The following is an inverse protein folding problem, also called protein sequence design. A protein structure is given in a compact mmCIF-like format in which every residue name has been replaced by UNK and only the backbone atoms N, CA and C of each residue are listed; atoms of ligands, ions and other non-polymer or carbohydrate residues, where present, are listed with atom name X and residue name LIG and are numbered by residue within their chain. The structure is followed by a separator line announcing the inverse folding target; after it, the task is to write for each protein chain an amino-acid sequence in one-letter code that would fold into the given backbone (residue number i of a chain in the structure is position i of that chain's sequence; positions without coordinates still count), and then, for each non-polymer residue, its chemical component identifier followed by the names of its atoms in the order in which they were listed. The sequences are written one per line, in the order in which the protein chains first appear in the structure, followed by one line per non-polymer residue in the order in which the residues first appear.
data_IF_528223215073
#
_entry.id   IF_528223215073
#
_cell.length_a   1.000
_cell.length_b   1.000
_cell.length_c   1.000
_cell.angle_alpha   90.00
_cell.angle_beta   90.00
_cell.angle_gamma   90.00
#
_symmetry.space_group_name_H-M   'P 1'
#
loop_
_entity.id
_entity.type
_entity.pdbx_description
1 polymer ?
#
# COMPACT_ATOMS: atom_id res chain seq x y z
N UNK A 1 -17.94 -5.26 11.46
CA UNK A 1 -18.40 -5.95 9.97
C UNK A 1 -17.04 -6.79 9.78
N UNK A 2 -17.92 -8.11 9.73
CA UNK A 2 -17.10 -9.06 9.53
C UNK A 2 -16.84 -9.30 8.09
N UNK A 3 -15.78 -9.03 7.52
CA UNK A 3 -15.49 -9.76 6.07
C UNK A 3 -15.36 -10.88 5.92
N UNK A 4 -16.19 -11.53 5.31
CA UNK A 4 -16.44 -13.13 5.16
C UNK A 4 -15.26 -14.06 4.56
N UNK A 5 -14.36 -12.92 3.47
CA UNK A 5 -13.54 -13.53 2.50
C UNK A 5 -12.60 -12.43 2.59
N UNK A 6 -11.21 -12.62 2.74
CA UNK A 6 -10.13 -11.86 2.95
C UNK A 6 -9.02 -12.66 2.70
N UNK A 7 -8.08 -12.45 2.55
CA UNK A 7 -6.37 -12.21 2.86
C UNK A 7 -5.25 -11.37 2.95
N UNK A 8 -4.40 -11.39 4.20
CA UNK A 8 -3.46 -10.77 4.01
C UNK A 8 -2.03 -11.45 4.67
N UNK A 9 -0.77 -10.83 4.50
CA UNK A 9 0.12 -11.26 4.88
C UNK A 9 0.24 -9.95 6.49
N UNK A 10 1.27 -11.09 7.27
CA UNK A 10 1.65 -10.23 8.46
C UNK A 10 2.58 -11.46 9.31
N UNK A 11 3.08 -10.37 10.02
CA UNK A 11 4.34 -10.92 10.68
C UNK A 11 3.64 -11.13 12.16
N UNK A 12 4.12 -12.16 12.84
CA UNK A 12 3.65 -12.92 14.05
C UNK A 12 5.06 -13.19 15.00
N UNK A 13 5.22 -12.56 16.02
CA UNK A 13 5.62 -12.86 17.14
C UNK A 13 5.30 -14.28 18.39
N UNK A 14 5.82 -15.21 17.93
CA UNK A 14 5.23 -16.20 18.92
C UNK A 14 6.86 -17.02 19.54
N UNK A 15 6.80 -17.15 20.61
CA UNK A 15 8.03 -17.66 21.86
C UNK A 15 9.19 -17.01 21.49
N UNK A 16 9.16 -15.29 21.62
CA UNK A 16 10.67 -14.95 20.86
C UNK A 16 10.56 -15.41 19.20
N UNK A 17 10.12 -15.94 18.70
CA UNK A 17 10.48 -15.92 16.87
C UNK A 17 9.85 -15.01 16.33
N UNK A 18 9.62 -14.48 15.31
CA UNK A 18 8.84 -13.74 14.07
C UNK A 18 9.21 -14.59 12.89
N UNK A 19 7.58 -14.97 12.79
CA UNK A 19 7.18 -15.64 11.57
C UNK A 19 6.03 -14.60 10.45
N UNK A 20 6.44 -14.32 9.49
CA UNK A 20 5.89 -13.58 8.09
C UNK A 20 5.30 -14.89 7.86
N UNK A 21 3.63 -14.79 7.26
CA UNK A 21 3.01 -15.69 6.45
C UNK A 21 1.77 -14.85 5.85
N UNK A 22 1.16 -15.71 4.97
CA UNK A 22 -0.16 -15.41 4.74
C UNK A 22 -1.15 -16.19 5.44
N UNK A 23 -2.55 -15.20 5.67
CA UNK A 23 -3.58 -15.89 5.98
C UNK A 23 -4.96 -15.68 5.13
N UNK A 24 -5.44 -16.71 4.67
CA UNK A 24 -6.51 -16.51 3.91
C UNK A 24 -7.90 -17.16 4.13
N UNK A 25 -8.83 -16.50 4.02
CA UNK A 25 -10.08 -17.11 4.24
C UNK A 25 -11.02 -16.99 3.19
N UNK A 26 -11.87 -17.86 2.56
CA UNK A 26 -13.06 -17.64 1.50
C UNK A 26 -14.00 -18.31 2.33
N UNK A 27 -15.26 -17.31 2.03
CA UNK A 27 -16.50 -17.73 2.59
C UNK A 27 -17.39 -18.33 1.40
N UNK A 28 -17.77 -19.42 1.34
CA UNK A 28 -18.50 -20.24 0.56
C UNK A 28 -19.86 -20.21 0.62
N UNK A 29 -20.28 -19.14 1.29
CA UNK A 29 -21.92 -18.62 0.89
C UNK A 29 -22.61 -20.05 2.46
N UNK A 30 -21.69 -20.55 3.17
CA UNK A 30 -21.98 -21.31 4.24
C UNK A 30 -22.40 -22.61 4.16
N UNK A 31 -23.28 -23.73 5.20
CA UNK A 31 -23.79 -24.84 4.86
C UNK A 31 -24.26 -24.75 4.68
N UNK A 32 -25.02 -25.96 3.50
CA UNK A 32 -26.07 -25.69 2.67
C UNK A 32 -26.64 -27.40 2.56
N UNK A 33 -28.14 -27.35 2.69
CA UNK A 33 -28.52 -28.25 2.77
C UNK A 33 -28.80 -29.24 1.31
N UNK A 34 -29.44 -30.15 0.95
CA UNK A 34 -29.45 -31.12 -0.23
C UNK A 34 -30.18 -30.19 -1.48
N UNK A 35 -31.22 -29.12 -1.28
CA UNK A 35 -31.52 -28.17 -2.02
C UNK A 35 -30.78 -27.08 -2.11
N UNK A 36 -29.93 -26.41 -1.58
CA UNK A 36 -28.73 -25.96 -1.77
C UNK A 36 -29.10 -24.68 -1.67
N UNK A 37 -30.20 -24.97 -0.26
CA UNK A 37 -30.54 -23.45 0.94
C UNK A 37 -29.56 -23.03 2.28
N UNK A 38 -29.02 -22.47 2.03
CA UNK A 38 -28.45 -21.99 3.49
C UNK A 38 -28.73 -22.44 4.93
N UNK A 39 -28.22 -23.36 5.28
CA UNK A 39 -28.87 -23.69 6.71
C UNK A 39 -28.18 -23.25 8.11
N UNK A 40 -26.90 -22.91 7.74
CA UNK A 40 -25.79 -22.58 8.67
C UNK A 40 -24.78 -21.38 7.77
N UNK A 41 -25.06 -20.34 8.02
CA UNK A 41 -24.06 -19.02 7.92
C UNK A 41 -23.03 -18.83 8.89
N UNK A 42 -23.10 -19.32 10.00
CA UNK A 42 -22.07 -18.69 11.20
C UNK A 42 -20.59 -18.87 10.92
N UNK A 43 -20.12 -17.88 10.44
CA UNK A 43 -18.86 -17.58 10.65
C UNK A 43 -18.10 -18.22 12.15
N UNK A 44 -17.36 -18.96 11.84
CA UNK A 44 -16.52 -19.49 13.23
C UNK A 44 -15.62 -18.26 13.41
N UNK A 45 -15.78 -17.49 14.56
CA UNK A 45 -15.70 -15.82 14.99
C UNK A 45 -14.20 -16.42 15.52
N UNK A 46 -13.91 -17.70 16.03
CA UNK A 46 -13.13 -17.99 17.17
C UNK A 46 -11.80 -18.93 16.28
N UNK A 47 -12.60 -19.35 15.23
CA UNK A 47 -11.42 -20.00 14.10
C UNK A 47 -10.17 -18.95 14.15
N UNK A 48 -8.94 -20.10 14.60
CA UNK A 48 -7.91 -19.60 14.34
C UNK A 48 -7.51 -19.39 13.13
N UNK A 49 -7.02 -18.24 13.31
CA UNK A 49 -5.95 -17.51 11.94
C UNK A 49 -5.26 -18.09 11.60
N UNK A 50 -4.94 -19.19 11.03
CA UNK A 50 -3.77 -20.26 10.69
C UNK A 50 -3.33 -19.39 9.82
N UNK A 51 -1.69 -19.75 9.51
CA UNK A 51 -0.82 -19.65 8.00
C UNK A 51 -1.53 -20.65 7.00
N UNK A 52 -1.14 -19.78 5.66
CA UNK A 52 -1.49 -21.38 4.56
C UNK A 52 -0.38 -21.90 4.50
N UNK A 53 -0.97 -23.18 3.73
CA UNK A 53 0.63 -23.97 3.87
C UNK A 53 1.66 -23.55 2.49
N UNK A 54 2.99 -23.57 2.93
CA UNK A 54 3.70 -23.24 2.29
C UNK A 54 4.15 -21.84 1.51
N UNK A 55 3.38 -20.74 2.57
CA UNK A 55 2.83 -19.19 2.49
C UNK A 55 3.65 -18.59 4.01
N UNK A 56 4.81 -19.30 4.36
CA UNK A 56 5.53 -18.83 5.74
C UNK A 56 6.96 -18.67 5.47
N UNK A 57 7.57 -17.79 6.23
CA UNK A 57 8.91 -17.53 6.14
C UNK A 57 9.68 -17.45 7.82
N UNK A 58 10.41 -17.84 8.57
CA UNK A 58 10.96 -17.08 9.42
C UNK A 58 11.84 -16.04 9.08
N UNK A 59 11.49 -15.04 10.10
CA UNK A 59 12.26 -13.39 9.77
C UNK A 59 13.54 -13.87 10.65
N UNK A 60 14.97 -13.67 10.19
CA UNK A 60 16.08 -13.19 11.09
C UNK A 60 15.91 -12.63 12.06
N UNK A 61 16.68 -12.87 13.19
CA UNK A 61 16.62 -12.46 14.89
C UNK A 61 16.73 -10.76 14.47
N UNK A 62 17.53 -10.34 13.80
CA UNK A 62 18.24 -9.69 13.22
C UNK A 62 17.45 -8.47 12.32
N UNK A 63 16.71 -8.93 11.35
CA UNK A 63 15.89 -8.31 10.98
C UNK A 63 15.02 -7.14 11.52
N UNK A 64 15.17 -5.89 11.27
CA UNK A 64 14.77 -4.99 11.77
C UNK A 64 13.37 -4.23 11.21
N UNK A 65 13.67 -4.40 9.67
CA UNK A 65 13.01 -4.20 8.58
C UNK A 65 12.02 -5.64 7.47
N UNK A 66 11.17 -5.12 7.62
CA UNK A 66 10.14 -5.99 6.06
C UNK A 66 9.58 -5.23 5.30
N UNK A 67 9.63 -5.62 3.88
CA UNK A 67 8.91 -4.80 2.70
C UNK A 67 7.52 -5.61 2.26
N UNK A 68 6.92 -5.58 2.53
CA UNK A 68 5.34 -6.33 1.91
C UNK A 68 4.77 -5.83 1.23
N UNK A 69 4.67 -6.52 -0.04
CA UNK A 69 4.04 -5.77 -1.59
C UNK A 69 2.87 -7.04 -1.60
N UNK A 70 1.75 -6.84 -2.49
CA UNK A 70 0.92 -7.70 -3.01
C UNK A 70 0.09 -7.28 -4.33
N UNK A 71 0.50 -7.94 -5.19
CA UNK A 71 -0.24 -7.43 -6.27
C UNK A 71 -1.38 -8.45 -6.56
N UNK A 72 -2.36 -7.52 -6.78
CA UNK A 72 -3.94 -7.84 -6.49
C UNK A 72 -4.59 -7.53 -8.06
N UNK A 73 -5.02 -8.50 -8.02
CA UNK A 73 -5.38 -8.68 -9.91
C UNK A 73 -7.10 -8.98 -10.23
N UNK A 74 -7.89 -8.09 -10.08
CA UNK A 74 -9.53 -7.95 -10.06
C UNK A 74 -10.41 -8.50 -11.50
N UNK A 75 -10.50 -9.91 -11.38
CA UNK A 75 -11.02 -10.01 -12.91
C UNK A 75 -12.41 -8.98 -12.49
N UNK A 76 -12.39 -7.91 -13.45
CA UNK A 76 -13.98 -7.12 -13.67
C UNK A 76 -15.34 -7.64 -14.11
N UNK A 77 -14.63 -8.90 -15.09
CA UNK A 77 -16.01 -9.90 -15.54
C UNK A 77 -16.67 -10.83 -14.63
N UNK A 78 -15.65 -11.54 -13.45
CA UNK A 78 -16.56 -12.11 -12.37
C UNK A 78 -16.34 -11.39 -11.41
N UNK A 79 -16.04 -10.20 -10.68
CA UNK A 79 -15.55 -9.87 -9.78
C UNK A 79 -14.60 -10.64 -8.91
N UNK A 80 -13.80 -11.70 -9.13
CA UNK A 80 -13.13 -12.18 -8.52
C UNK A 80 -12.06 -11.26 -8.39
N UNK A 81 -11.10 -11.37 -6.86
CA UNK A 81 -9.61 -10.98 -7.01
C UNK A 81 -8.69 -11.98 -6.67
N UNK A 82 -7.66 -12.06 -7.23
CA UNK A 82 -6.56 -12.88 -6.87
C UNK A 82 -5.79 -12.23 -6.27
N UNK A 83 -4.38 -12.40 -5.14
CA UNK A 83 -3.28 -11.88 -4.45
C UNK A 83 -1.88 -12.85 -4.55
N UNK A 84 -1.36 -12.52 -5.42
CA UNK A 84 -0.04 -12.85 -4.93
C UNK A 84 0.94 -12.00 -4.15
N UNK A 85 1.14 -12.36 -3.07
CA UNK A 85 2.13 -11.92 -2.14
C UNK A 85 3.78 -12.02 -2.26
N UNK A 86 4.45 -10.81 -1.99
CA UNK A 86 6.37 -10.86 -1.99
C UNK A 86 6.27 -10.28 -0.87
N UNK A 87 7.68 -10.67 0.20
CA UNK A 87 8.73 -9.74 0.62
C UNK A 87 9.84 -9.27 0.07
N UNK A 88 10.74 -8.72 1.18
CA UNK A 88 11.79 -8.33 1.28
C UNK A 88 12.06 -8.03 2.28
N UNK A 89 13.86 -8.76 2.73
CA UNK A 89 14.61 -7.98 3.84
C UNK A 89 15.07 -6.78 3.77
N UNK A 90 15.56 -6.32 2.33
CA UNK A 90 16.46 -5.14 2.07
C UNK A 90 15.59 -4.11 0.89
N UNK A 91 14.56 -4.48 0.71
CA UNK A 91 13.52 -3.52 -0.13
C UNK A 91 14.01 -3.23 -1.57
N UNK A 92 15.40 -4.57 -1.89
CA UNK A 92 15.42 -4.56 -3.72
C UNK A 92 15.06 -6.01 -4.04
N UNK A 93 15.43 -7.24 -3.32
CA UNK A 93 15.13 -8.29 -3.80
C UNK A 93 14.31 -8.90 -3.31
N UNK A 94 13.11 -9.50 -4.16
CA UNK A 94 12.00 -9.92 -3.88
C UNK A 94 11.60 -11.33 -4.09
N UNK A 95 11.05 -12.22 -2.75
CA UNK A 95 10.60 -13.18 -3.19
C UNK A 95 8.94 -13.69 -2.82
N UNK A 96 8.47 -14.70 -3.80
CA UNK A 96 7.07 -14.70 -3.27
C UNK A 96 7.17 -14.78 -1.93
N UNK A 97 5.79 -14.58 -1.50
CA UNK A 97 5.23 -15.30 -0.01
C UNK A 97 4.25 -15.90 -0.24
N UNK A 98 4.63 -17.35 -0.54
CA UNK A 98 3.70 -19.07 -1.28
C UNK A 98 2.93 -18.19 -2.24
N UNK A 99 1.67 -19.24 -2.74
CA UNK A 99 1.15 -19.59 -3.92
C UNK A 99 -0.02 -18.21 -3.80
N UNK A 100 -0.14 -18.06 -4.71
CA UNK A 100 -1.26 -16.69 -5.14
C UNK A 100 -2.53 -17.16 -4.27
N UNK A 101 -3.25 -16.19 -3.99
CA UNK A 101 -4.12 -16.15 -3.18
C UNK A 101 -5.84 -16.20 -4.01
N UNK A 102 -6.58 -17.07 -3.59
CA UNK A 102 -7.27 -16.08 -4.26
C UNK A 102 -8.63 -17.57 -5.06
N UNK A 103 -9.35 -18.15 -5.58
CA UNK A 103 -9.84 -16.66 -6.01
C UNK A 103 -10.56 -15.72 -4.52
N UNK A 104 -10.96 -14.54 -4.46
CA UNK A 104 -11.62 -14.42 -3.09
C UNK A 104 -12.82 -13.73 -4.02
N UNK A 105 -14.23 -13.97 -3.17
CA UNK A 105 -15.62 -13.45 -3.82
C UNK A 105 -16.24 -12.33 -3.11
N UNK A 106 -16.49 -11.51 -4.05
CA UNK A 106 -17.81 -10.37 -3.13
C UNK A 106 -18.27 -11.04 -2.31
N UNK A 107 -18.96 -10.25 -1.36
CA UNK A 107 -19.70 -10.99 -0.53
C UNK A 107 -21.10 -9.99 -0.47
N UNK A 108 -21.55 -10.03 -1.14
CA UNK A 108 -22.95 -9.10 -1.71
C UNK A 108 -24.43 -9.00 0.20
N UNK A 109 -23.92 -9.77 1.21
CA UNK A 109 -24.64 -9.80 1.98
C UNK A 109 -24.18 -8.60 3.01
N UNK A 110 -23.09 -8.07 2.38
CA UNK A 110 -22.06 -7.00 3.61
C UNK A 110 -23.00 -6.14 2.23
N UNK A 111 -24.31 -5.59 3.08
CA UNK A 111 -24.85 -4.38 2.67
C UNK A 111 -23.62 -2.81 2.12
N UNK A 112 -24.14 -2.51 1.15
CA UNK A 112 -23.58 -1.32 0.88
C UNK A 112 -22.58 -1.00 -0.88
N UNK A 113 -22.28 -1.70 -1.52
CA UNK A 113 -21.38 -1.47 -2.46
C UNK A 113 -20.00 -1.06 -2.27
N UNK A 114 -19.11 -1.77 -1.51
CA UNK A 114 -18.35 -1.85 -0.92
C UNK A 114 -17.30 -2.92 -2.16
N UNK A 115 -16.18 -2.33 -2.61
CA UNK A 115 -15.34 -3.33 -3.15
C UNK A 115 -14.62 -3.84 -2.25
N UNK A 116 -13.33 -4.59 -2.62
CA UNK A 116 -12.00 -4.72 -1.97
C UNK A 116 -11.44 -3.96 -1.76
N UNK A 117 -11.22 -3.95 0.09
CA UNK A 117 -10.67 -2.91 0.57
C UNK A 117 -9.06 -3.25 1.19
N UNK A 118 -8.24 -2.95 0.96
CA UNK A 118 -6.14 -2.97 1.13
C UNK A 118 -6.51 -2.20 2.38
N UNK A 119 -5.41 -2.03 3.55
CA UNK A 119 -5.49 -1.32 4.54
C UNK A 119 -4.56 -2.17 5.59
N UNK A 120 -3.86 -1.27 6.51
CA UNK A 120 -2.64 -1.97 7.31
C UNK A 120 -3.74 -2.67 8.48
N UNK A 121 -3.02 -3.35 9.31
CA UNK A 121 -3.98 -3.16 10.93
C UNK A 121 -2.64 -3.81 11.82
N UNK A 122 -2.64 -3.77 13.12
CA UNK A 122 -1.89 -4.07 14.50
C UNK A 122 -2.51 -4.68 15.39
N UNK A 123 -2.81 -5.86 15.87
CA UNK A 123 -3.57 -6.39 17.11
C UNK A 123 -2.62 -7.44 17.78
N UNK A 124 -3.14 -6.94 19.11
CA UNK A 124 -2.43 -8.23 20.05
C UNK A 124 -3.05 -9.62 20.56
N UNK A 125 -3.18 -11.10 20.19
CA UNK A 125 -3.75 -12.01 20.47
C UNK A 125 -4.06 -12.12 21.94
N UNK A 126 -2.61 -12.36 22.75
CA UNK A 126 -2.34 -12.66 23.98
C UNK A 126 -2.20 -11.47 25.16
N UNK A 127 -1.18 -10.68 24.66
CA UNK A 127 -0.60 -9.65 25.43
C UNK A 127 -0.64 -8.56 24.68
N UNK A 128 -0.87 -7.49 25.44
CA UNK A 128 -0.98 -6.19 24.85
C UNK A 128 0.12 -5.29 25.07
N UNK A 129 0.22 -4.30 24.25
CA UNK A 129 1.82 -3.32 24.57
C UNK A 129 2.98 -3.97 23.03
N UNK A 130 2.58 -4.30 22.44
CA UNK A 130 2.71 -4.94 20.89
C UNK A 130 2.91 -3.48 19.72
N UNK A 131 4.17 -3.04 19.39
CA UNK A 131 3.72 -2.31 18.59
C UNK A 131 4.47 -2.42 17.10
N UNK A 132 4.08 -1.79 16.11
CA UNK A 132 4.49 -1.72 14.93
C UNK A 132 4.41 -0.23 14.12
N UNK A 133 5.96 -0.27 13.50
CA UNK A 133 5.39 1.21 13.06
C UNK A 133 6.03 1.24 11.17
N UNK A 134 4.87 2.09 10.52
CA UNK A 134 4.86 1.37 9.07
C UNK A 134 5.19 3.08 8.62
N UNK A 135 6.25 2.30 8.08
CA UNK A 135 7.82 3.72 7.15
C UNK A 135 6.83 4.42 6.40
N UNK A 136 5.98 3.42 5.21
CA UNK A 136 5.03 4.10 4.69
C UNK A 136 4.00 3.05 3.87
N UNK A 137 3.27 3.14 3.31
CA UNK A 137 1.57 2.49 2.26
C UNK A 137 1.51 3.30 1.06
N UNK A 138 1.66 2.27 0.43
CA UNK A 138 2.00 2.92 -1.59
C UNK A 138 1.41 1.86 -2.15
N UNK A 139 0.33 2.69 -2.95
CA UNK A 139 -0.16 2.00 -4.01
C UNK A 139 -0.12 2.35 -5.16
N UNK A 140 0.08 1.27 -6.50
CA UNK A 140 0.36 1.47 -7.80
C UNK A 140 -0.57 0.98 -8.30
N UNK A 141 -0.74 1.39 -9.71
CA UNK A 141 -1.56 0.97 -10.74
C UNK A 141 -0.82 -0.28 -11.62
N UNK A 142 0.42 -0.16 -11.45
CA UNK A 142 1.69 -0.96 -12.13
C UNK A 142 2.11 -2.41 -11.21
N UNK A 143 2.07 -3.36 -12.11
CA UNK A 143 2.30 -4.50 -11.33
C UNK A 143 4.12 -4.83 -11.75
N UNK A 144 4.78 -4.73 -10.43
CA UNK A 144 5.94 -4.66 -11.13
C UNK A 144 6.40 -6.81 -10.95
N UNK A 145 5.54 -7.38 -10.45
CA UNK A 145 5.99 -8.81 -10.94
C UNK A 145 6.09 -9.41 -11.98
N UNK A 146 4.89 -8.46 -13.40
CA UNK A 146 5.18 -8.72 -14.76
C UNK A 146 6.11 -8.80 -15.62
N UNK A 147 7.31 -8.14 -14.95
CA UNK A 147 8.95 -7.99 -15.98
C UNK A 147 8.65 -6.90 -16.75
N UNK A 148 7.12 -5.88 -16.52
CA UNK A 148 7.45 -4.51 -17.11
C UNK A 148 8.73 -3.60 -16.86
N UNK A 149 8.97 -2.96 -17.17
CA UNK A 149 9.67 -2.14 -17.37
C UNK A 149 9.28 -1.36 -16.11
N UNK A 150 10.35 -0.66 -15.15
CA UNK A 150 9.72 0.53 -14.25
C UNK A 150 9.45 1.47 -15.23
N UNK A 151 8.11 2.24 -14.84
CA UNK A 151 7.61 3.48 -15.38
C UNK A 151 7.93 4.89 -15.13
N UNK A 152 9.17 5.23 -15.49
CA UNK A 152 9.70 6.63 -14.50
C UNK A 152 8.53 7.57 -15.37
N UNK A 153 8.05 7.64 -16.21
CA UNK A 153 7.39 9.34 -16.83
C UNK A 153 6.63 9.67 -15.38
N UNK A 154 6.06 9.72 -14.75
CA UNK A 154 5.45 10.51 -14.14
C UNK A 154 6.52 11.14 -13.06
N UNK A 155 7.26 10.39 -12.51
CA UNK A 155 9.23 11.12 -12.02
C UNK A 155 9.36 12.16 -12.75
N UNK A 156 9.85 11.64 -13.96
CA UNK A 156 9.86 12.36 -14.80
C UNK A 156 9.43 14.07 -14.80
N UNK A 157 8.19 13.64 -15.40
CA UNK A 157 7.20 15.04 -15.35
C UNK A 157 7.20 15.57 -14.09
N UNK A 158 6.82 15.34 -13.02
CA UNK A 158 7.19 16.26 -12.34
C UNK A 158 8.76 16.83 -11.27
N UNK A 159 9.93 16.06 -11.82
CA UNK A 159 10.82 16.99 -12.26
C UNK A 159 11.10 18.29 -12.75
N UNK A 160 10.42 17.72 -13.96
CA UNK A 160 10.56 18.53 -15.46
C UNK A 160 9.78 20.25 -14.59
N UNK A 161 8.51 19.86 -14.06
CA UNK A 161 7.90 20.76 -13.73
C UNK A 161 8.34 21.61 -11.90
N UNK A 162 8.99 20.93 -11.11
CA UNK A 162 9.92 21.14 -10.14
C UNK A 162 10.51 22.26 -11.01
N UNK A 163 11.93 22.37 -11.99
CA UNK A 163 12.79 22.77 -12.49
C UNK A 163 12.31 24.07 -13.10
N UNK A 164 11.28 23.80 -13.27
CA UNK A 164 10.62 24.93 -14.33
C UNK A 164 10.25 26.29 -13.37
N UNK A 165 9.94 25.89 -11.99
CA UNK A 165 10.04 27.03 -11.08
C UNK A 165 10.74 27.95 -10.92
N UNK A 166 10.24 29.45 -10.42
CA UNK A 166 11.57 30.35 -9.50
C UNK A 166 11.09 30.43 -8.13
N UNK A 167 12.20 30.52 -7.52
CA UNK A 167 12.82 30.54 -6.20
C UNK A 167 11.76 31.50 -5.91
N UNK A 168 11.92 32.92 -6.44
CA UNK A 168 11.35 34.77 -5.72
C UNK A 168 9.88 34.74 -5.61
N UNK A 169 9.06 33.55 -6.47
CA UNK A 169 7.47 33.35 -6.17
C UNK A 169 7.53 32.62 -4.98
N UNK A 170 8.32 31.91 -4.32
CA UNK A 170 7.77 30.66 -3.35
C UNK A 170 8.08 31.79 -1.50
N UNK A 171 7.64 31.21 -0.86
CA UNK A 171 8.58 31.06 0.50
C UNK A 171 9.71 30.32 0.69
N UNK A 172 10.61 31.08 1.37
CA UNK A 172 12.15 30.08 1.23
C UNK A 172 12.23 28.57 1.64
N UNK A 173 11.60 28.52 2.85
CA UNK A 173 11.31 27.28 3.45
C UNK A 173 10.71 26.19 2.77
N UNK A 174 9.63 26.78 2.16
CA UNK A 174 8.67 25.77 1.25
C UNK A 174 9.81 25.38 -0.16
N UNK A 175 10.41 26.70 -0.37
CA UNK A 175 11.30 26.16 -1.73
C UNK A 175 12.58 25.58 -1.40
N UNK A 176 13.03 25.32 0.00
CA UNK A 176 14.42 24.45 0.29
C UNK A 176 13.50 22.88 0.84
N UNK A 177 12.92 22.81 0.29
CA UNK A 177 12.22 21.69 0.89
C UNK A 177 12.21 21.14 -0.46
N UNK A 178 11.38 22.08 -0.88
CA UNK A 178 11.13 21.09 -2.87
C UNK A 178 12.44 20.88 -3.26
N UNK A 179 13.48 21.68 -3.09
CA UNK A 179 14.82 21.54 -3.74
C UNK A 179 15.37 20.30 -2.89
N UNK A 180 15.23 19.89 -1.97
CA UNK A 180 15.36 18.50 -1.35
C UNK A 180 14.85 17.52 -1.91
N UNK A 181 13.67 17.66 -1.84
CA UNK A 181 12.80 16.65 -2.92
C UNK A 181 13.23 16.40 -4.04
N UNK A 182 13.64 17.13 -4.75
CA UNK A 182 13.56 17.56 -6.42
C UNK A 182 15.23 16.30 -6.45
N UNK A 183 16.00 16.92 -5.83
CA UNK A 183 17.63 15.97 -5.31
C UNK A 183 17.36 14.57 -5.36
N UNK A 184 16.69 14.35 -4.33
CA UNK A 184 15.99 12.96 -4.31
C UNK A 184 15.09 12.34 -5.12
N UNK A 185 14.46 12.65 -5.79
CA UNK A 185 14.11 12.79 -7.40
C UNK A 185 14.97 12.20 -8.40
N UNK A 186 15.67 13.44 -8.63
CA UNK A 186 17.14 12.83 -9.54
C UNK A 186 17.61 11.49 -8.95
N UNK A 187 18.25 11.61 -7.70
CA UNK A 187 19.02 10.59 -7.64
C UNK A 187 18.09 9.21 -7.96
N UNK A 188 17.02 9.09 -7.60
CA UNK A 188 16.35 7.68 -7.96
C UNK A 188 15.97 7.55 -9.30
N UNK A 189 15.73 8.39 -10.15
CA UNK A 189 16.25 8.41 -11.52
C UNK A 189 17.75 7.88 -12.08
N UNK A 190 18.29 8.69 -11.44
CA UNK A 190 19.72 8.14 -11.55
C UNK A 190 20.77 6.66 -10.95
N UNK A 191 19.96 6.01 -10.11
CA UNK A 191 20.57 5.24 -9.65
C UNK A 191 19.62 3.64 -10.33
N UNK A 192 19.28 4.05 -11.27
CA UNK A 192 18.61 2.83 -12.51
C UNK A 192 17.61 1.67 -11.48
N UNK A 193 16.37 2.20 -11.39
CA UNK A 193 15.90 2.14 -10.29
C UNK A 193 15.05 0.53 -10.94
N UNK A 194 15.17 -0.38 -10.26
CA UNK A 194 14.83 -1.66 -10.19
C UNK A 194 12.99 -1.98 -9.97
N UNK A 195 12.54 -1.11 -8.89
CA UNK A 195 11.31 -1.79 -8.44
C UNK A 195 10.23 -0.07 -8.55
N UNK A 196 8.84 -0.63 -9.34
CA UNK A 196 8.38 0.67 -9.50
C UNK A 196 8.30 1.44 -8.00
N UNK A 197 8.23 0.93 -6.99
CA UNK A 197 8.07 1.87 -5.93
C UNK A 197 9.71 3.05 -5.69
N UNK A 198 10.63 2.71 -5.84
CA UNK A 198 11.77 3.13 -6.06
C UNK A 198 11.47 4.44 -7.06
N UNK A 199 10.10 4.80 -7.61
CA UNK A 199 10.16 5.44 -8.65
C UNK A 199 9.16 6.50 -8.06
N UNK A 200 8.22 6.16 -7.54
CA UNK A 200 6.67 5.84 -7.05
C UNK A 200 6.63 7.12 -5.50
N UNK A 201 7.62 6.75 -4.69
CA UNK A 201 7.64 7.30 -3.56
C UNK A 201 8.65 8.68 -3.53
N UNK A 202 9.77 9.27 -4.45
CA UNK A 202 10.06 10.13 -4.73
C UNK A 202 9.54 10.92 -5.44
N UNK A 203 8.42 10.24 -6.61
CA UNK A 203 7.64 11.05 -7.20
C UNK A 203 6.43 11.93 -6.25
N UNK A 204 5.95 10.96 -5.72
CA UNK A 204 4.48 11.33 -4.66
C UNK A 204 5.03 12.97 -3.79
N UNK A 205 6.10 12.53 -3.17
CA UNK A 205 6.89 13.59 -2.43
C UNK A 205 6.87 14.81 -3.07
N UNK A 206 7.55 14.52 -4.57
CA UNK A 206 7.81 15.95 -5.12
C UNK A 206 6.34 16.26 -5.63
N UNK A 207 5.40 15.51 -6.07
CA UNK A 207 4.26 15.85 -6.59
C UNK A 207 3.65 17.04 -5.05
N UNK A 208 3.48 16.20 -4.17
CA UNK A 208 3.06 17.10 -2.76
C UNK A 208 3.61 17.91 -2.54
N UNK A 209 4.72 18.61 -2.60
CA UNK A 209 5.19 19.39 -2.05
C UNK A 209 5.08 20.68 -3.44
N UNK A 210 5.24 20.34 -4.85
CA UNK A 210 4.43 20.88 -5.60
C UNK A 210 3.13 21.47 -5.93
N UNK A 211 2.62 20.44 -5.06
CA UNK A 211 0.89 21.20 -4.84
C UNK A 211 1.30 22.36 -3.91
N UNK A 212 1.34 21.99 -2.88
CA UNK A 212 1.69 22.93 -1.85
C UNK A 212 2.56 24.45 -2.24
N UNK A 213 3.06 24.29 -3.09
CA UNK A 213 3.89 25.53 -3.76
C UNK A 213 2.97 26.20 -4.59
N UNK A 214 2.06 25.33 -4.92
CA UNK A 214 0.67 26.45 -5.70
C UNK A 214 -0.37 26.72 -4.94
N UNK A 215 -0.68 26.18 -3.97
CA UNK A 215 -1.69 26.94 -2.82
C UNK A 215 -0.72 28.43 -2.10
N UNK A 216 0.23 28.01 -1.61
CA UNK A 216 1.07 29.18 -1.06
C UNK A 216 1.32 30.52 -2.44
N UNK A 217 1.57 30.40 -3.55
CA UNK A 217 1.29 31.39 -4.60
C UNK A 217 0.23 31.44 -4.55
N UNK A 218 -1.14 31.41 -4.77
CA UNK A 218 -1.97 31.41 -4.94
C UNK A 218 -2.74 32.68 -3.88
N UNK A 219 -2.01 32.27 -2.72
CA UNK A 219 -2.27 32.58 -1.10
C UNK A 219 -1.53 34.27 -1.02
N UNK A 220 -0.65 33.86 -1.56
CA UNK A 220 0.59 35.56 -1.74
C UNK A 220 0.08 36.62 -2.94
N UNK A 221 -1.02 36.08 -3.50
CA UNK A 221 -1.56 37.24 -4.59
C UNK A 221 -2.81 37.89 -4.49
N UNK A 222 -3.24 36.93 -3.24
CA UNK A 222 -4.14 37.53 -2.68
C UNK A 222 -4.57 39.01 -1.88
N UNK A 223 -3.73 39.70 -1.75
CA UNK A 223 -3.43 40.73 -0.34
C UNK A 223 -2.95 42.16 -1.45
N UNK A 224 -3.63 42.48 -2.02
CA UNK A 224 -4.31 43.81 -1.48
C UNK A 224 -5.69 45.13 -2.70
N UNK A 225 -6.53 44.66 -1.82
CA UNK A 225 -7.26 45.88 -2.52
C UNK A 225 -7.29 47.13 -2.03
N UNK A 226 -6.83 48.12 -2.32
CA UNK A 226 -6.49 49.29 -1.89
C UNK A 226 -7.43 49.92 -1.03
N UNK A 227 -6.48 50.56 0.21
CA UNK A 227 -6.93 51.71 0.65
C UNK A 227 -7.15 53.13 0.12
N UNK A 228 -8.02 53.18 -0.02
CA UNK A 228 -8.88 54.71 -1.36
C UNK A 228 -8.89 55.43 -0.02
N UNK A 229 -8.24 56.47 0.25
CA UNK A 229 -8.77 57.30 1.09
C UNK A 229 -10.10 58.23 0.54
N UNK A 230 -10.92 58.66 1.13
CA UNK A 230 -11.30 59.90 1.57
C UNK A 230 -12.33 60.22 3.06
#
# INVERSE_FOLDING_TARGET
TYTRSFAYAAVRQENGQRTLGVVKRVYDNGVKDADGNIVDDTIDRDAEEAFVSGGTVTLPDDATNVWIKSDNTLDNASGKLTIQYWYSLDGKQWSKLGDEQGPLTYDWSLSHFKGYRIGLFNYAKENTGGYVDFDYYDLSDVLTSDGKAVDTSKLRSAIDQADSLQSAEYPMDEWDKMLTLLDKAKQALASDPSTQNEVDAPQRALSLQLAQLAVDRQSGDGGNPGGGDQ
#
